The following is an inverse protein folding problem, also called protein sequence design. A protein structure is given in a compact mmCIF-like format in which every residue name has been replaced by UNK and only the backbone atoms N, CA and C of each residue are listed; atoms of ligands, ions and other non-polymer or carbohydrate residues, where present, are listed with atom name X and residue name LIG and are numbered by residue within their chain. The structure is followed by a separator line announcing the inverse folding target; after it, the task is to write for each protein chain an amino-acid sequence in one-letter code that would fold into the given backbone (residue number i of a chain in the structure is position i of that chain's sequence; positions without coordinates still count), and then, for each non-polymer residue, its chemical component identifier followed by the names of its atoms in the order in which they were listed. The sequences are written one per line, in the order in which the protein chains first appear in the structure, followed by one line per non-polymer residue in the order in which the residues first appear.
data_IF_969627949264
#
_entry.id   IF_969627949264
#
_cell.length_a   1.000
_cell.length_b   1.000
_cell.length_c   1.000
_cell.angle_alpha   90.00
_cell.angle_beta   90.00
_cell.angle_gamma   90.00
#
_symmetry.space_group_name_H-M   'P 1'
#
loop_
_entity.id
_entity.type
_entity.pdbx_description
1 polymer ?
#
# COMPACT_ATOMS: atom_id res chain seq x y z
N UNK A 1 26.30 77.65 -62.79
CA UNK A 1 27.36 77.55 -64.18
C UNK A 1 27.54 76.24 -64.88
N UNK A 2 26.46 75.87 -65.70
CA UNK A 2 26.21 74.37 -65.59
C UNK A 2 27.62 74.06 -66.76
N UNK A 3 27.87 72.73 -66.44
CA UNK A 3 28.47 72.00 -67.55
C UNK A 3 28.54 70.42 -67.56
N UNK A 4 27.77 69.90 -68.68
CA UNK A 4 27.62 68.61 -68.92
C UNK A 4 28.51 68.06 -69.29
N UNK A 5 28.65 66.59 -68.54
CA UNK A 5 29.92 65.73 -69.28
C UNK A 5 29.40 64.35 -69.55
N UNK A 6 28.80 64.15 -70.95
CA UNK A 6 28.53 62.91 -71.94
C UNK A 6 28.83 61.44 -70.90
N UNK A 7 27.91 60.92 -70.96
CA UNK A 7 27.41 59.05 -71.03
C UNK A 7 28.55 58.23 -71.83
N UNK A 8 28.95 57.04 -70.79
CA UNK A 8 29.50 56.45 -71.87
C UNK A 8 28.70 55.14 -71.17
N UNK A 9 28.06 54.32 -72.39
CA UNK A 9 27.21 53.29 -71.58
C UNK A 9 28.11 51.30 -71.85
N UNK A 10 28.57 51.32 -70.84
CA UNK A 10 29.64 49.90 -70.56
C UNK A 10 27.84 48.58 -70.32
N UNK A 11 28.33 47.48 -71.10
CA UNK A 11 27.74 46.06 -71.34
C UNK A 11 28.44 45.44 -70.18
N UNK A 12 28.24 45.18 -69.09
CA UNK A 12 28.58 44.42 -68.09
C UNK A 12 28.05 42.41 -68.04
N UNK A 13 28.37 41.69 -68.54
CA UNK A 13 27.99 40.60 -68.56
C UNK A 13 27.70 40.32 -66.69
N UNK A 14 27.22 39.90 -66.39
CA UNK A 14 26.98 39.33 -65.22
C UNK A 14 26.64 37.71 -64.48
N UNK A 15 27.89 37.07 -64.60
CA UNK A 15 27.99 35.83 -64.20
C UNK A 15 27.37 35.24 -62.95
N UNK A 16 26.25 34.76 -62.71
CA UNK A 16 25.94 34.00 -61.51
C UNK A 16 26.76 33.34 -60.83
N UNK A 17 27.28 33.90 -59.81
CA UNK A 17 27.95 32.59 -58.66
C UNK A 17 26.96 32.16 -58.12
N UNK A 18 26.57 30.68 -57.95
CA UNK A 18 25.99 30.16 -56.82
C UNK A 18 27.30 30.15 -55.46
N UNK A 19 26.77 31.24 -54.70
CA UNK A 19 27.45 30.79 -53.35
C UNK A 19 25.80 29.53 -52.62
N UNK A 20 27.67 28.87 -52.34
CA UNK A 20 27.25 28.32 -51.45
C UNK A 20 26.66 28.06 -50.10
N UNK A 21 25.67 27.62 -49.50
CA UNK A 21 25.17 28.12 -48.11
C UNK A 21 26.25 28.27 -47.14
N UNK A 22 26.35 29.45 -46.74
CA UNK A 22 27.07 29.45 -45.50
C UNK A 22 26.97 28.72 -44.35
N UNK A 23 27.70 27.14 -44.02
CA UNK A 23 27.53 26.78 -42.84
C UNK A 23 26.95 27.56 -41.46
N UNK A 24 25.90 27.05 -41.40
CA UNK A 24 25.65 27.34 -39.73
C UNK A 24 26.13 27.20 -38.88
N UNK A 25 27.25 27.71 -38.19
CA UNK A 25 27.72 27.24 -36.95
C UNK A 25 26.96 27.79 -35.96
N UNK A 26 26.01 26.33 -35.42
CA UNK A 26 25.43 26.23 -34.48
C UNK A 26 26.36 26.51 -33.04
N UNK A 27 26.31 27.38 -32.57
CA UNK A 27 27.39 27.30 -31.37
C UNK A 27 26.81 26.37 -30.31
N UNK A 28 27.05 25.49 -29.85
CA UNK A 28 27.36 24.34 -29.34
C UNK A 28 27.08 25.33 -28.09
N UNK A 29 25.55 24.44 -27.41
CA UNK A 29 25.31 25.08 -25.96
C UNK A 29 26.25 24.71 -24.77
N UNK A 30 26.56 25.48 -23.84
CA UNK A 30 27.07 25.22 -22.86
C UNK A 30 26.58 23.73 -21.90
N UNK A 31 27.79 23.16 -21.59
CA UNK A 31 27.33 21.63 -21.40
C UNK A 31 26.31 21.97 -19.46
N UNK A 32 25.37 20.54 -19.76
CA UNK A 32 24.90 20.82 -18.87
C UNK A 32 25.93 20.74 -17.24
N UNK A 33 25.21 21.57 -15.57
CA UNK A 33 26.00 21.15 -14.94
C UNK A 33 24.84 22.06 -13.66
N UNK A 34 25.31 20.85 -12.27
CA UNK A 34 24.54 21.25 -11.60
C UNK A 34 24.67 22.73 -10.88
N UNK A 35 23.60 23.39 -10.62
CA UNK A 35 23.76 24.74 -10.03
C UNK A 35 23.81 25.03 -8.51
N UNK A 36 23.72 23.66 -8.01
CA UNK A 36 23.15 23.29 -6.66
C UNK A 36 24.47 22.96 -6.29
N UNK A 37 24.88 22.19 -5.00
CA UNK A 37 25.75 21.16 -4.36
C UNK A 37 25.57 20.28 -4.86
N UNK A 38 26.38 18.80 -5.27
CA UNK A 38 25.85 17.44 -5.38
C UNK A 38 25.20 16.57 -3.91
N UNK A 39 24.08 16.00 -4.69
CA UNK A 39 23.74 15.38 -3.12
C UNK A 39 24.67 14.24 -2.30
N UNK A 40 24.58 14.34 -1.01
CA UNK A 40 25.58 13.76 0.20
C UNK A 40 25.95 12.24 -0.28
N UNK A 41 27.22 11.87 -0.23
CA UNK A 41 27.75 10.35 -0.67
C UNK A 41 28.00 10.08 0.77
N UNK A 42 26.94 10.49 1.94
CA UNK A 42 26.67 9.38 3.17
C UNK A 42 25.99 8.49 2.78
N UNK A 43 25.97 7.56 3.08
CA UNK A 43 25.20 5.76 2.66
C UNK A 43 23.84 6.26 4.08
N UNK A 44 24.42 6.68 4.78
CA UNK A 44 22.76 7.20 6.02
C UNK A 44 22.28 5.68 6.05
N UNK A 45 23.39 4.58 6.22
CA UNK A 45 23.14 3.49 6.87
C UNK A 45 22.02 3.39 8.44
N UNK A 46 21.19 2.73 8.72
CA UNK A 46 20.67 2.12 10.07
C UNK A 46 21.89 2.69 11.16
N UNK A 47 21.83 3.72 12.18
CA UNK A 47 22.86 3.30 13.31
C UNK A 47 22.71 2.19 14.04
N UNK A 48 21.74 1.30 14.07
CA UNK A 48 21.60 0.37 15.27
C UNK A 48 20.03 -0.31 14.55
N UNK A 49 20.19 -1.76 15.12
CA UNK A 49 19.08 -2.80 14.84
C UNK A 49 18.79 -2.83 16.14
N UNK A 50 16.93 -3.57 16.49
CA UNK A 50 16.78 -3.88 17.36
C UNK A 50 17.06 -4.97 18.64
N UNK A 51 18.86 -5.14 18.14
CA UNK A 51 18.95 -6.38 19.30
C UNK A 51 20.45 -5.56 20.31
N UNK A 52 20.33 -4.08 19.77
CA UNK A 52 21.05 -3.52 20.41
C UNK A 52 21.01 -3.67 21.95
N UNK A 53 22.39 -4.20 23.31
CA UNK A 53 22.53 -3.83 24.70
C UNK A 53 22.38 -2.05 25.13
N UNK A 54 22.60 -1.33 24.50
CA UNK A 54 22.68 -0.22 24.89
C UNK A 54 21.55 0.74 24.32
N UNK A 55 21.28 2.09 25.31
CA UNK A 55 20.09 3.03 25.22
C UNK A 55 20.89 4.07 23.90
N UNK A 56 19.84 4.05 22.39
CA UNK A 56 20.04 4.52 21.00
C UNK A 56 20.21 5.72 21.74
N UNK A 57 20.76 6.81 20.81
CA UNK A 57 20.57 8.11 21.12
C UNK A 57 20.50 9.13 19.62
N UNK A 58 19.85 10.13 19.87
CA UNK A 58 19.52 11.14 18.57
C UNK A 58 20.45 12.03 18.03
N UNK A 59 21.97 11.10 17.88
CA UNK A 59 23.23 11.56 17.59
C UNK A 59 23.66 10.92 15.96
N UNK A 60 23.78 11.33 14.95
CA UNK A 60 24.40 11.23 13.79
C UNK A 60 25.69 11.84 13.67
N UNK A 61 26.76 11.07 13.40
CA UNK A 61 28.00 11.85 12.99
C UNK A 61 28.17 13.00 13.97
N UNK A 62 28.59 14.33 13.31
CA UNK A 62 28.64 15.59 14.20
C UNK A 62 27.16 16.79 14.63
N UNK A 63 26.55 15.99 14.55
CA UNK A 63 24.18 16.31 14.23
C UNK A 63 23.96 15.73 15.71
N UNK A 64 23.50 16.18 16.20
CA UNK A 64 22.09 15.22 17.49
C UNK A 64 23.27 16.18 18.94
N UNK A 65 22.38 15.50 20.34
CA UNK A 65 23.00 15.43 21.36
C UNK A 65 22.44 14.21 22.08
N UNK A 66 23.11 14.25 23.51
CA UNK A 66 22.43 12.95 24.37
C UNK A 66 21.01 13.27 25.22
N UNK A 67 19.92 12.22 24.75
CA UNK A 67 18.57 12.56 25.39
C UNK A 67 18.90 12.72 27.07
N UNK A 68 18.30 13.54 27.65
CA UNK A 68 19.02 14.00 29.19
C UNK A 68 17.38 13.87 29.72
N UNK A 69 16.31 13.77 29.21
CA UNK A 69 14.69 13.68 29.80
C UNK A 69 14.20 11.95 29.91
N UNK A 70 13.63 11.47 30.78
CA UNK A 70 12.86 10.37 30.02
C UNK A 70 12.69 9.75 28.68
N UNK A 71 13.42 8.46 28.55
CA UNK A 71 13.37 7.76 27.38
C UNK A 71 12.48 6.34 26.85
N UNK A 72 12.21 6.00 26.12
CA UNK A 72 11.38 4.68 25.97
C UNK A 72 12.43 4.05 24.83
N UNK A 73 13.30 3.29 25.49
CA UNK A 73 14.37 2.54 24.77
C UNK A 73 13.87 1.71 23.91
N UNK A 74 13.04 1.24 24.28
CA UNK A 74 11.87 -0.10 23.18
C UNK A 74 11.57 0.06 22.03
N UNK A 75 10.86 1.93 22.20
CA UNK A 75 10.68 2.40 21.06
C UNK A 75 11.73 3.10 20.38
N UNK A 76 13.08 3.40 20.95
CA UNK A 76 13.61 3.91 20.43
C UNK A 76 14.66 3.21 19.67
N UNK A 77 14.86 1.66 19.79
CA UNK A 77 15.28 0.82 18.90
C UNK A 77 15.10 0.38 18.11
N UNK A 78 13.18 0.67 18.11
CA UNK A 78 12.77 0.44 16.81
C UNK A 78 12.77 0.90 16.16
N UNK A 79 12.84 2.48 16.10
CA UNK A 79 12.92 3.29 15.26
C UNK A 79 14.27 4.38 14.88
N UNK A 80 15.60 3.27 14.04
CA UNK A 80 16.80 4.08 14.22
C UNK A 80 16.83 5.63 13.12
N UNK A 81 15.90 5.16 12.19
CA UNK A 81 16.11 6.26 11.04
C UNK A 81 15.07 7.22 11.31
N UNK A 82 14.18 7.28 12.33
CA UNK A 82 13.10 8.23 13.08
C UNK A 82 14.00 9.07 13.99
N UNK A 83 14.55 8.58 15.24
CA UNK A 83 15.72 9.19 16.00
C UNK A 83 16.31 9.82 15.98
N UNK A 84 17.25 9.19 14.58
CA UNK A 84 18.46 9.32 14.17
C UNK A 84 18.93 9.45 12.92
N UNK A 85 17.62 10.33 11.94
CA UNK A 85 17.50 10.16 10.85
C UNK A 85 18.53 10.50 9.77
N UNK A 86 18.21 9.87 8.61
CA UNK A 86 18.99 10.49 7.49
C UNK A 86 19.35 11.59 7.42
N UNK A 87 20.54 11.96 7.00
CA UNK A 87 21.31 13.39 6.69
C UNK A 87 20.43 14.20 5.17
N UNK A 88 19.77 13.47 4.35
CA UNK A 88 18.83 13.78 3.54
C UNK A 88 17.49 14.09 3.99
N UNK A 89 17.04 13.49 5.19
CA UNK A 89 15.90 14.12 5.41
C UNK A 89 15.68 15.77 5.80
N UNK A 90 14.07 16.43 4.87
CA UNK A 90 14.56 17.55 5.53
C UNK A 90 13.08 18.21 5.18
N UNK A 91 12.36 19.37 6.10
CA UNK A 91 11.18 19.45 5.97
C UNK A 91 10.34 19.40 6.80
N UNK A 92 8.30 19.07 6.31
CA UNK A 92 8.02 18.36 7.34
C UNK A 92 7.03 17.62 6.53
N UNK A 93 7.06 16.82 6.74
CA UNK A 93 5.94 15.25 6.63
C UNK A 93 5.00 14.92 7.03
N UNK A 94 3.90 14.43 6.85
CA UNK A 94 2.99 13.74 7.94
C UNK A 94 3.64 12.38 8.36
N UNK A 95 2.97 12.14 9.88
CA UNK A 95 3.29 10.91 10.12
C UNK A 95 2.85 9.80 8.94
N UNK A 96 3.12 8.84 8.60
CA UNK A 96 3.27 7.58 7.51
C UNK A 96 3.32 6.00 8.79
N UNK A 97 3.82 6.29 9.86
CA UNK A 97 3.83 5.21 10.24
C UNK A 97 2.36 5.14 11.61
N UNK A 98 1.47 3.68 11.82
CA UNK A 98 0.89 3.89 12.61
C UNK A 98 1.07 2.22 13.31
N UNK A 99 1.70 1.84 13.73
CA UNK A 99 1.47 0.35 14.84
C UNK A 99 0.42 -0.18 15.07
N UNK A 100 -0.37 -1.40 14.90
CA UNK A 100 -1.95 -1.23 15.13
C UNK A 100 -1.93 -1.86 16.51
N UNK A 101 -0.62 -2.27 17.26
CA UNK A 101 -0.42 -2.25 18.88
C UNK A 101 -0.74 -1.15 19.66
N UNK A 102 -0.66 0.04 18.92
CA UNK A 102 -1.01 1.43 19.88
C UNK A 102 -2.76 1.32 19.42
N UNK A 103 -3.32 0.85 18.79
CA UNK A 103 -5.00 1.09 18.14
C UNK A 103 -5.65 0.48 19.66
N UNK A 104 -6.84 1.30 19.93
CA UNK A 104 -7.69 0.41 21.08
C UNK A 104 -8.18 -0.32 20.54
N UNK A 105 -8.29 -1.35 21.25
CA UNK A 105 -8.91 -2.95 20.80
C UNK A 105 -10.15 -2.99 21.44
N UNK A 106 -11.07 -3.39 21.10
CA UNK A 106 -12.37 -3.64 21.18
C UNK A 106 -12.41 -5.48 21.82
N UNK A 107 -13.04 -5.72 22.58
CA UNK A 107 -12.89 -7.07 23.47
C UNK A 107 -13.73 -7.54 23.35
N UNK A 108 -14.44 -8.89 22.92
CA UNK A 108 -15.85 -9.61 22.93
C UNK A 108 -15.19 -10.76 23.15
N UNK A 109 -16.48 -11.61 23.89
CA UNK A 109 -16.67 -13.02 24.11
C UNK A 109 -16.80 -13.96 22.28
N UNK A 110 -15.42 -14.04 22.13
CA UNK A 110 -15.23 -14.33 20.97
C UNK A 110 -14.58 -14.05 20.35
N UNK A 111 -14.00 -12.78 20.46
CA UNK A 111 -12.56 -12.35 19.50
C UNK A 111 -12.51 -10.82 20.07
N UNK A 112 -11.63 -10.15 19.17
CA UNK A 112 -11.81 -8.41 19.02
C UNK A 112 -11.41 -7.53 17.88
N UNK A 113 -11.58 -6.98 17.80
CA UNK A 113 -10.76 -5.98 16.41
C UNK A 113 -10.60 -4.71 17.10
N UNK A 114 -9.25 -3.91 16.25
CA UNK A 114 -8.54 -2.88 16.10
C UNK A 114 -8.60 -2.16 15.15
N UNK A 115 -8.49 -1.24 14.97
CA UNK A 115 -8.35 -0.11 13.80
C UNK A 115 -7.67 0.64 13.57
N UNK A 116 -7.22 1.37 12.84
CA UNK A 116 -6.36 2.69 12.26
C UNK A 116 -6.96 3.13 10.72
N UNK A 117 -7.88 4.35 11.33
CA UNK A 117 -8.29 5.62 10.28
C UNK A 117 -7.69 6.88 10.42
N UNK A 118 -8.21 7.79 10.44
CA UNK A 118 -7.65 9.31 10.02
C UNK A 118 -7.21 9.62 11.27
N UNK A 119 -8.51 9.37 12.06
CA UNK A 119 -8.09 9.99 13.70
C UNK A 119 -6.14 9.09 14.41
N UNK A 120 -6.08 8.19 13.68
CA UNK A 120 -4.97 7.57 14.09
C UNK A 120 -3.83 7.99 12.98
N UNK A 121 -4.06 7.94 11.73
CA UNK A 121 -2.97 8.37 10.46
C UNK A 121 -3.96 9.23 9.79
N UNK A 122 -3.87 10.51 10.00
CA UNK A 122 -4.52 11.43 8.83
C UNK A 122 -3.93 11.36 7.84
N UNK A 123 -2.85 10.81 7.52
CA UNK A 123 -2.40 10.85 5.87
C UNK A 123 -3.25 10.20 5.16
N UNK A 124 -3.70 8.59 5.49
CA UNK A 124 -4.14 7.62 5.56
C UNK A 124 -5.82 8.37 4.73
N UNK A 125 -6.00 8.86 3.88
CA UNK A 125 -7.76 9.52 4.10
C UNK A 125 -8.04 8.57 2.71
N UNK A 126 -7.68 7.91 1.69
CA UNK A 126 -8.26 6.75 0.91
C UNK A 126 -8.42 5.56 1.37
N UNK A 127 -8.06 5.13 2.92
CA UNK A 127 -8.23 3.91 3.49
C UNK A 127 -8.22 3.75 4.65
N UNK A 128 -8.57 2.64 5.43
CA UNK A 128 -8.65 2.60 6.66
C UNK A 128 -8.36 0.96 6.83
N UNK A 129 -7.97 1.09 7.66
CA UNK A 129 -7.47 -0.94 8.26
C UNK A 129 -8.25 -1.13 9.52
N UNK A 130 -8.51 -2.71 10.08
CA UNK A 130 -9.25 -3.21 11.17
C UNK A 130 -8.29 -4.29 11.01
N UNK A 131 -7.76 -4.99 12.09
CA UNK A 131 -7.37 -5.97 12.31
C UNK A 131 -8.17 -6.96 13.34
N UNK A 132 -8.66 -8.03 12.85
CA UNK A 132 -9.69 -8.62 13.62
C UNK A 132 -8.91 -10.21 13.76
N UNK A 133 -9.87 -10.41 15.14
CA UNK A 133 -9.57 -11.70 15.16
C UNK A 133 -11.14 -12.58 15.65
N UNK A 134 -11.10 -13.92 15.50
CA UNK A 134 -12.30 -14.40 15.82
C UNK A 134 -11.67 -15.84 16.51
N UNK A 135 -12.15 -16.30 17.70
CA UNK A 135 -12.03 -17.31 18.22
C UNK A 135 -12.88 -18.69 17.56
N UNK A 136 -12.55 -19.49 17.06
CA UNK A 136 -13.18 -21.34 16.69
C UNK A 136 -14.73 -20.89 16.82
N UNK A 137 -15.13 -20.88 15.98
CA UNK A 137 -16.85 -20.81 15.62
C UNK A 137 -16.89 -19.19 15.90
N UNK A 138 -16.54 -18.38 16.63
CA UNK A 138 -17.05 -17.28 16.75
C UNK A 138 -17.45 -16.36 15.51
N UNK A 139 -18.75 -15.66 15.63
CA UNK A 139 -19.42 -15.11 14.55
C UNK A 139 -18.58 -13.34 14.43
N UNK A 140 -18.13 -13.02 13.46
CA UNK A 140 -18.82 -11.55 13.01
C UNK A 140 -19.84 -11.43 12.49
N UNK A 141 -21.42 -10.83 13.34
CA UNK A 141 -22.58 -10.37 13.26
C UNK A 141 -22.74 -9.98 11.80
N UNK A 142 -23.77 -10.41 11.42
CA UNK A 142 -24.67 -10.06 9.78
C UNK A 142 -24.55 -8.65 10.16
N UNK A 143 -24.31 -7.65 8.99
CA UNK A 143 -24.10 -6.43 9.01
C UNK A 143 -23.32 -5.72 7.85
N UNK A 144 -23.73 -4.33 7.25
CA UNK A 144 -22.91 -3.53 6.12
C UNK A 144 -22.94 -2.04 6.53
N UNK A 145 -22.12 -1.95 5.44
CA UNK A 145 -21.42 -0.44 5.69
C UNK A 145 -21.67 -0.46 4.12
N UNK A 146 -21.25 1.32 4.29
CA UNK A 146 -21.04 2.19 2.98
C UNK A 146 -19.94 2.11 2.17
N UNK A 147 -18.46 1.56 2.44
CA UNK A 147 -17.69 1.37 2.21
C UNK A 147 -17.39 0.02 1.42
N UNK A 148 -16.85 -0.69 0.59
CA UNK A 148 -16.01 -1.64 -0.15
C UNK A 148 -15.62 -2.43 1.18
N UNK A 149 -15.16 -3.46 1.18
CA UNK A 149 -14.47 -4.10 2.51
C UNK A 149 -13.50 -5.37 1.64
N UNK A 150 -12.13 -4.90 1.62
CA UNK A 150 -11.03 -5.77 1.29
C UNK A 150 -10.77 -6.84 2.73
N UNK A 151 -10.28 -7.41 2.21
CA UNK A 151 -9.49 -8.75 3.57
C UNK A 151 -8.30 -9.39 3.01
N UNK A 152 -7.65 -9.46 3.87
CA UNK A 152 -6.38 -10.43 3.67
C UNK A 152 -6.49 -11.89 4.74
N UNK A 153 -6.75 -12.92 4.76
CA UNK A 153 -6.24 -13.58 5.74
C UNK A 153 -5.11 -14.38 6.70
N UNK A 154 -4.90 -13.42 7.87
CA UNK A 154 -3.57 -13.31 8.20
C UNK A 154 -3.29 -15.04 8.70
N UNK A 155 -4.00 -15.53 9.66
CA UNK A 155 -4.32 -16.86 9.93
C UNK A 155 -5.29 -17.80 10.50
N UNK A 156 -5.36 -19.20 10.21
CA UNK A 156 -6.83 -20.00 10.18
C UNK A 156 -8.00 -20.12 8.87
N UNK A 157 -9.09 -19.87 9.11
CA UNK A 157 -10.06 -20.37 8.15
C UNK A 157 -11.36 -19.52 8.48
N UNK A 158 -11.87 -19.16 7.60
CA UNK A 158 -13.46 -18.27 7.98
C UNK A 158 -14.27 -18.65 6.84
N UNK A 159 -15.56 -19.03 7.17
CA UNK A 159 -16.64 -19.19 6.52
C UNK A 159 -17.04 -17.34 5.99
N UNK A 160 -17.34 -17.12 5.13
CA UNK A 160 -18.19 -15.66 4.38
C UNK A 160 -19.24 -15.63 4.00
N UNK A 161 -20.23 -14.73 4.29
CA UNK A 161 -21.48 -15.18 3.67
C UNK A 161 -21.61 -13.73 2.85
N UNK A 162 -22.85 -13.74 2.00
CA UNK A 162 -23.24 -12.03 1.70
C UNK A 162 -24.67 -12.71 0.74
N UNK A 163 -25.08 -11.38 0.36
CA UNK A 163 -26.50 -11.26 -0.11
C UNK A 163 -26.16 -10.37 -1.26
N UNK A 164 -26.27 -10.28 -2.52
CA UNK A 164 -25.94 -9.10 -3.56
C UNK A 164 -27.48 -8.29 -3.63
N UNK A 165 -27.84 -7.09 -4.19
CA UNK A 165 -28.56 -6.56 -4.59
C UNK A 165 -29.57 -7.26 -5.55
N UNK A 166 -29.32 -8.37 -6.04
CA UNK A 166 -30.19 -9.06 -7.31
C UNK A 166 -31.47 -10.28 -5.98
N UNK A 167 -30.46 -9.81 -4.80
CA UNK A 167 -30.81 -10.93 -3.72
C UNK A 167 -30.22 -12.80 -3.94
N UNK A 168 -28.99 -12.79 -4.63
CA UNK A 168 -28.07 -13.74 -5.11
C UNK A 168 -27.40 -14.22 -3.75
N UNK A 169 -27.44 -15.40 -3.23
CA UNK A 169 -26.72 -15.83 -2.10
C UNK A 169 -25.07 -15.93 -2.44
N UNK A 170 -24.31 -16.02 -1.47
CA UNK A 170 -22.57 -16.38 -1.83
C UNK A 170 -22.31 -16.96 -0.39
N UNK A 171 -21.65 -18.05 -0.40
CA UNK A 171 -21.04 -18.81 0.96
C UNK A 171 -19.63 -19.39 0.68
N UNK A 172 -18.85 -18.84 1.14
CA UNK A 172 -17.42 -20.18 0.91
C UNK A 172 -16.59 -19.44 2.22
N UNK A 173 -16.17 -20.93 2.09
CA UNK A 173 -14.70 -20.74 3.32
C UNK A 173 -13.39 -20.70 3.18
N UNK A 174 -12.66 -19.60 3.36
CA UNK A 174 -11.32 -18.85 2.89
C UNK A 174 -10.73 -19.33 4.15
N UNK A 175 -9.08 -19.70 3.30
CA UNK A 175 -7.70 -19.94 4.53
C UNK A 175 -6.90 -18.81 4.07
N UNK A 176 -5.55 -19.29 5.10
CA UNK A 176 -4.45 -18.70 5.46
C UNK A 176 -4.70 -17.74 4.12
N UNK A 177 -3.99 -16.68 3.57
CA UNK A 177 -3.37 -16.03 2.45
C UNK A 177 -4.75 -15.84 1.04
N UNK A 178 -5.36 -16.17 1.46
CA UNK A 178 -7.02 -16.26 0.89
C UNK A 178 -7.58 -14.67 1.18
N UNK A 179 -7.91 -13.86 0.10
CA UNK A 179 -8.97 -12.27 -0.29
C UNK A 179 -10.30 -12.62 -0.20
N UNK A 180 -11.16 -11.68 0.49
CA UNK A 180 -12.11 -11.46 0.37
C UNK A 180 -13.10 -9.98 -0.45
N UNK A 181 -13.72 -9.40 -0.88
CA UNK A 181 -14.30 -8.33 -0.87
C UNK A 181 -15.68 -8.34 -1.48
N UNK A 182 -15.94 -7.41 -0.72
CA UNK A 182 -17.36 -6.85 -0.29
C UNK A 182 -17.85 -5.76 -0.93
N UNK A 183 -18.51 -5.20 -2.08
CA UNK A 183 -19.07 -4.36 -2.56
C UNK A 183 -19.75 -3.64 -1.56
N UNK A 184 -19.37 -2.31 -1.47
CA UNK A 184 -20.60 -1.31 -0.89
C UNK A 184 -22.38 -1.33 -0.71
N UNK A 185 -21.78 -1.85 0.52
CA UNK A 185 -23.72 -2.30 0.87
C UNK A 185 -23.96 -3.67 1.13
N UNK A 186 -23.02 -4.38 0.44
CA UNK A 186 -23.49 -5.93 0.56
C UNK A 186 -23.96 -6.46 1.99
N UNK A 187 -24.69 -6.88 2.22
CA UNK A 187 -24.87 -7.31 3.88
C UNK A 187 -24.09 -8.82 3.58
N UNK A 188 -23.00 -8.42 4.91
CA UNK A 188 -22.54 -10.04 4.66
C UNK A 188 -22.09 -10.60 6.28
N UNK A 189 -21.52 -12.03 6.62
CA UNK A 189 -20.92 -12.40 7.89
C UNK A 189 -19.60 -12.87 7.74
N UNK A 190 -18.89 -12.83 8.72
CA UNK A 190 -17.98 -13.94 9.15
C UNK A 190 -18.11 -14.86 10.08
N UNK A 191 -17.73 -16.02 9.72
CA UNK A 191 -17.41 -17.20 10.82
C UNK A 191 -16.63 -18.26 11.09
N UNK A 192 -15.34 -18.22 12.27
CA UNK A 192 -14.73 -18.45 12.16
C UNK A 192 -14.86 -20.30 12.38
N UNK A 193 -14.12 -21.10 11.08
CA UNK A 193 -13.85 -22.34 11.39
C UNK A 193 -13.14 -22.67 12.56
N UNK A 194 -13.37 -24.13 12.87
CA UNK A 194 -11.85 -24.90 13.62
C UNK A 194 -10.86 -25.48 12.76
N UNK A 195 -10.65 -25.69 11.58
CA UNK A 195 -9.38 -25.74 10.99
C UNK A 195 -8.03 -25.68 11.83
N UNK A 196 -8.16 -24.55 12.05
CA UNK A 196 -7.34 -23.90 13.32
C UNK A 196 -8.00 -24.00 15.11
N UNK A 197 -7.19 -24.81 15.59
CA UNK A 197 -7.80 -24.54 17.14
C UNK A 197 -7.61 -23.44 17.17
N UNK A 198 -6.69 -22.14 16.87
CA UNK A 198 -6.58 -20.64 17.34
C UNK A 198 -7.45 -19.93 16.95
N UNK A 199 -8.40 -20.43 16.04
CA UNK A 199 -9.71 -19.50 15.28
C UNK A 199 -8.89 -18.75 14.21
N UNK A 200 -9.52 -17.76 13.82
CA UNK A 200 -8.68 -16.63 12.62
C UNK A 200 -8.63 -15.60 13.00
N UNK A 201 -7.73 -14.95 11.88
CA UNK A 201 -7.15 -13.67 12.37
C UNK A 201 -7.20 -12.89 10.92
N UNK A 202 -7.42 -11.80 10.52
CA UNK A 202 -7.53 -10.80 9.58
C UNK A 202 -7.52 -9.46 9.05
N UNK A 203 -7.05 -9.03 8.53
CA UNK A 203 -6.98 -8.09 8.31
C UNK A 203 -7.77 -7.08 7.07
N UNK A 204 -8.95 -6.49 7.58
CA UNK A 204 -9.72 -5.75 6.85
C UNK A 204 -8.89 -4.05 5.98
N UNK A 205 -9.42 -3.74 4.59
CA UNK A 205 -9.08 -2.47 4.09
C UNK A 205 -10.28 -1.98 3.83
N UNK A 206 -10.73 -0.94 3.98
CA UNK A 206 -12.08 0.07 3.72
C UNK A 206 -11.42 1.18 2.92
N UNK A 207 -12.72 1.33 1.64
CA UNK A 207 -12.04 2.11 0.76
C UNK A 207 -12.22 3.41 0.81
N UNK A 208 -12.17 3.99 2.47
CA UNK A 208 -12.49 5.65 3.28
C UNK A 208 -11.83 5.13 4.14
N UNK A 209 -10.68 6.48 4.57
CA UNK A 209 -9.89 6.60 5.79
C UNK A 209 -10.65 7.15 6.75
N UNK A 210 -12.01 7.67 6.96
CA UNK A 210 -12.74 7.89 7.91
C UNK A 210 -13.53 6.46 8.13
N UNK A 211 -13.38 5.52 7.80
CA UNK A 211 -14.34 4.24 8.27
C UNK A 211 -13.81 4.04 9.82
N UNK A 212 -14.94 3.83 10.35
CA UNK A 212 -14.99 3.11 11.47
C UNK A 212 -15.66 1.94 11.93
N UNK A 213 -15.34 0.48 12.33
CA UNK A 213 -15.53 -0.61 12.02
C UNK A 213 -16.72 -0.73 13.33
N UNK A 214 -16.85 0.43 14.22
CA UNK A 214 -17.54 0.27 15.42
C UNK A 214 -18.59 1.64 15.02
N UNK A 215 -18.76 1.95 13.78
CA UNK A 215 -19.82 2.38 12.78
C UNK A 215 -20.93 1.68 11.87
N UNK A 216 -20.40 0.07 11.73
CA UNK A 216 -21.15 -0.52 11.08
C UNK A 216 -22.74 -0.72 11.30
N UNK A 217 -23.32 -1.00 10.44
CA UNK A 217 -24.85 -1.23 10.22
C UNK A 217 -25.37 -2.94 10.73
N UNK A 218 -25.56 -2.95 11.84
CA UNK A 218 -25.67 -4.48 12.60
C UNK A 218 -27.32 -4.83 12.24
N UNK A 219 -27.02 -6.35 12.44
CA UNK A 219 -28.40 -6.40 12.06
C UNK A 219 -29.15 -6.61 13.40
N UNK A 220 -28.61 -6.93 14.72
CA UNK A 220 -29.43 -6.70 15.85
C UNK A 220 -29.60 -5.56 16.82
N UNK A 221 -28.44 -4.45 16.38
CA UNK A 221 -29.07 -3.05 16.20
C UNK A 221 -29.68 -2.80 15.61
N UNK A 222 -30.04 -2.64 14.60
CA UNK A 222 -31.21 -1.87 13.40
C UNK A 222 -32.39 -2.47 14.07
N UNK A 223 -32.36 -4.10 14.53
CA UNK A 223 -33.94 -4.84 14.87
C UNK A 223 -34.10 -4.74 16.45
N UNK A 224 -33.18 -4.00 17.35
CA UNK A 224 -33.50 -3.92 18.63
C UNK A 224 -34.06 -2.00 18.23
N UNK A 225 -33.80 -1.14 17.03
CA UNK A 225 -34.17 0.07 16.88
C UNK A 225 -35.61 0.02 15.95
N UNK A 226 -35.99 -1.00 15.87
CA UNK A 226 -37.66 -0.76 15.28
C UNK A 226 -38.47 -1.69 15.96
N UNK A 227 -39.33 -0.79 16.08
CA UNK A 227 -40.86 -1.36 16.70
C UNK A 227 -40.93 -2.21 16.16
N UNK A 228 -41.10 -3.41 17.18
CA UNK A 228 -41.86 -5.01 16.89
C UNK A 228 -43.11 -5.21 15.76
N UNK A 229 -43.81 -4.45 16.49
CA UNK A 229 -44.65 -4.47 15.34
C UNK A 229 -44.25 -4.26 13.54
N UNK A 230 -43.45 -3.61 13.44
CA UNK A 230 -43.23 -2.95 12.14
C UNK A 230 -42.01 -4.34 12.13
N UNK A 231 -41.34 -5.10 12.70
CA UNK A 231 -40.79 -6.39 12.12
C UNK A 231 -41.78 -7.39 11.78
N UNK A 232 -43.26 -7.51 13.01
CA UNK A 232 -43.50 -8.75 12.52
C UNK A 232 -44.37 -8.75 11.21
N UNK A 233 -45.23 -6.95 10.91
CA UNK A 233 -45.73 -6.85 9.59
C UNK A 233 -44.76 -6.99 8.02
N UNK A 234 -42.93 -6.96 8.60
CA UNK A 234 -42.32 -7.06 7.17
C UNK A 234 -42.43 -8.55 7.54
N UNK A 235 -42.39 -9.27 8.06
CA UNK A 235 -42.18 -11.04 8.29
C UNK A 235 -43.48 -11.85 7.75
N UNK A 236 -44.70 -11.12 8.30
CA UNK A 236 -45.78 -11.76 8.28
C UNK A 236 -46.17 -12.35 9.61
N UNK A 237 -45.78 -12.46 10.83
CA UNK A 237 -45.74 -13.02 11.73
C UNK A 237 -46.19 -12.32 13.24
N UNK A 238 -46.60 -13.12 14.00
CA UNK A 238 -46.97 -12.45 15.40
C UNK A 238 -46.03 -11.31 16.16
N UNK A 239 -46.51 -10.64 16.62
CA UNK A 239 -45.53 -9.71 17.48
C UNK A 239 -44.64 -10.54 18.16
N UNK A 240 -45.57 -11.86 19.20
CA UNK A 240 -44.54 -12.36 19.86
C UNK A 240 -43.70 -13.24 20.10
N UNK A 241 -43.75 -13.63 18.11
CA UNK A 241 -42.08 -14.23 17.89
C UNK A 241 -41.26 -13.81 17.94
N UNK A 242 -41.14 -12.24 17.82
CA UNK A 242 -39.81 -11.70 18.23
C UNK A 242 -39.81 -10.91 19.37
N UNK A 243 -40.21 -11.81 20.63
CA UNK A 243 -39.45 -11.55 21.52
C UNK A 243 -38.07 -11.99 22.43
N UNK A 244 -37.85 -12.81 21.79
CA UNK A 244 -36.24 -13.13 22.27
C UNK A 244 -35.27 -12.50 20.80
N UNK A 245 -35.54 -11.40 20.33
CA UNK A 245 -34.36 -10.37 19.46
C UNK A 245 -33.48 -9.79 21.01
N UNK A 246 -32.27 -9.63 20.40
CA UNK A 246 -31.40 -9.16 21.22
C UNK A 246 -31.60 -7.53 21.28
N UNK A 247 -31.70 -7.06 22.48
CA UNK A 247 -31.63 -5.52 22.73
C UNK A 247 -30.63 -4.36 22.79
N UNK A 248 -29.52 -5.04 21.93
CA UNK A 248 -28.64 -4.23 21.23
C UNK A 248 -27.55 -5.19 20.67
N UNK A 249 -26.64 -4.73 20.00
CA UNK A 249 -25.94 -5.08 18.96
C UNK A 249 -24.91 -6.31 19.95
N UNK A 250 -24.83 -7.30 19.19
CA UNK A 250 -23.60 -8.41 19.48
C UNK A 250 -22.69 -7.91 19.21
N UNK A 251 -22.08 -7.39 17.67
CA UNK A 251 -21.32 -7.14 16.98
C UNK A 251 -20.13 -8.74 16.82
N UNK A 252 -19.81 -9.12 17.92
CA UNK A 252 -18.63 -10.36 17.77
C UNK A 252 -19.54 -11.12 18.77
N UNK A 253 -19.43 -12.36 19.17
CA UNK A 253 -20.47 -13.62 19.76
C UNK A 253 -19.75 -14.97 19.42
N UNK A 254 -19.85 -15.38 20.48
CA UNK A 254 -19.54 -17.30 20.22
C UNK A 254 -20.94 -18.03 19.74
N UNK A 255 -19.70 -19.13 18.74
CA UNK A 255 -20.86 -19.90 18.24
C UNK A 255 -20.31 -21.37 17.74
N UNK A 256 -20.98 -22.44 17.31
CA UNK A 256 -20.32 -23.62 16.94
C UNK A 256 -19.80 -23.40 15.55
N UNK A 257 -18.63 -24.02 15.42
CA UNK A 257 -17.94 -23.95 14.03
C UNK A 257 -18.86 -24.44 12.87
N UNK A 258 -18.73 -23.48 11.87
CA UNK A 258 -19.80 -24.17 10.69
C UNK A 258 -19.56 -25.58 9.85
N UNK A 259 -20.05 -26.39 9.81
CA UNK A 259 -19.92 -27.79 9.22
C UNK A 259 -18.90 -28.13 8.18
N UNK A 260 -18.08 -28.51 7.79
CA UNK A 260 -17.12 -28.23 6.84
C UNK A 260 -17.59 -28.80 5.30
N UNK A 261 -19.21 -29.03 5.20
CA UNK A 261 -20.21 -29.44 4.30
C UNK A 261 -21.09 -27.82 3.99
N UNK A 262 -21.07 -26.91 4.56
CA UNK A 262 -21.64 -25.90 4.72
C UNK A 262 -22.09 -25.33 3.12
N UNK A 263 -23.61 -25.68 3.28
CA UNK A 263 -23.68 -24.95 1.54
C UNK A 263 -24.39 -23.82 1.52
N UNK A 264 -24.77 -23.17 0.57
CA UNK A 264 -25.88 -22.12 0.70
C UNK A 264 -26.95 -22.63 0.73
N UNK A 265 -28.20 -21.65 1.10
CA UNK A 265 -29.55 -21.95 1.08
C UNK A 265 -29.79 -22.13 -0.12
N UNK A 266 -30.58 -22.84 -0.45
CA UNK A 266 -31.66 -22.90 -2.20
C UNK A 266 -31.67 -21.40 -2.18
N UNK A 267 -31.65 -20.93 -3.05
CA UNK A 267 -31.50 -19.79 -4.44
C UNK A 267 -32.18 -19.88 -5.73
N UNK A 268 -33.46 -18.76 -5.59
CA UNK A 268 -34.52 -18.81 -6.94
C UNK A 268 -33.17 -17.95 -7.93
N UNK A 269 -32.76 -16.75 -7.41
CA UNK A 269 -31.91 -16.09 -8.00
C UNK A 269 -30.73 -16.17 -8.75
N UNK A 270 -30.29 -17.55 -8.30
CA UNK A 270 -29.09 -18.32 -8.56
C UNK A 270 -27.44 -17.56 -8.11
N UNK A 271 -26.50 -17.50 -8.40
CA UNK A 271 -25.54 -17.69 -7.55
C UNK A 271 -24.65 -16.26 -8.33
N UNK A 272 -24.20 -15.52 -7.14
CA UNK A 272 -23.56 -14.40 -7.60
C UNK A 272 -22.74 -14.32 -8.86
N UNK A 273 -22.54 -13.74 -10.02
CA UNK A 273 -21.47 -13.39 -11.63
C UNK A 273 -20.10 -13.85 -11.12
N UNK A 274 -19.60 -13.16 -10.05
CA UNK A 274 -18.16 -12.62 -9.72
C UNK A 274 -18.37 -13.17 -8.26
N UNK A 275 -17.39 -14.40 -7.46
CA UNK A 275 -16.88 -14.35 -6.51
C UNK A 275 -16.15 -12.98 -5.94
N UNK A 276 -17.03 -13.89 -4.63
CA UNK A 276 -16.35 -12.18 -3.96
C UNK A 276 -15.11 -12.91 -2.47
N UNK A 277 -15.18 -14.33 -2.96
CA UNK A 277 -13.48 -14.99 -2.55
C UNK A 277 -12.92 -15.24 -3.68
N UNK A 278 -11.31 -14.74 -3.02
CA UNK A 278 -10.05 -15.35 -4.05
C UNK A 278 -9.20 -15.97 -3.70
N UNK A 279 -8.77 -17.25 -4.40
CA UNK A 279 -7.63 -18.05 -3.55
C UNK A 279 -6.05 -17.88 -4.11
N UNK A 280 -5.78 -16.49 -3.30
CA UNK A 280 -4.62 -15.70 -3.26
C UNK A 280 -3.71 -16.43 -3.04
N UNK A 281 -4.03 -17.44 -2.33
CA UNK A 281 -3.18 -18.19 -1.06
C UNK A 281 -2.19 -19.34 -2.28
N UNK A 282 -3.51 -19.51 -3.33
CA UNK A 282 -2.57 -20.61 -4.88
C UNK A 282 -2.09 -19.63 -5.66
N UNK A 283 -1.88 -18.47 -5.79
CA UNK A 283 -1.57 -17.68 -6.93
C UNK A 283 -0.11 -17.55 -6.85
N UNK A 284 0.67 -18.14 -8.27
CA UNK A 284 1.86 -18.32 -8.09
C UNK A 284 2.39 -16.93 -7.87
N UNK A 285 3.64 -16.70 -6.97
CA UNK A 285 4.45 -15.48 -6.43
C UNK A 285 5.56 -15.65 -8.22
N UNK A 286 5.77 -14.06 -8.88
CA UNK A 286 6.62 -13.99 -9.76
C UNK A 286 8.05 -13.84 -9.12
N UNK A 287 8.93 -14.48 -9.23
CA UNK A 287 10.32 -14.54 -8.77
C UNK A 287 11.22 -13.38 -9.11
N UNK A 288 11.44 -12.73 -8.34
CA UNK A 288 12.40 -11.72 -9.05
C UNK A 288 13.89 -11.79 -8.30
N UNK A 289 14.54 -11.21 -8.57
CA UNK A 289 16.20 -11.14 -8.16
C UNK A 289 16.09 -10.66 -6.52
N UNK A 290 15.84 -10.22 -5.92
CA UNK A 290 15.75 -9.84 -4.57
C UNK A 290 14.39 -10.81 -4.17
N UNK A 291 13.69 -11.19 -4.10
CA UNK A 291 12.55 -11.41 -3.93
C UNK A 291 11.13 -11.66 -4.79
N UNK A 292 9.86 -11.94 -3.70
CA UNK A 292 8.94 -12.34 -5.15
C UNK A 292 8.03 -10.81 -5.19
N UNK A 293 6.78 -11.30 -5.74
CA UNK A 293 5.98 -10.16 -5.95
C UNK A 293 4.70 -11.14 -6.97
N UNK A 294 3.00 -10.93 -6.18
CA UNK A 294 2.04 -11.58 -6.51
C UNK A 294 0.82 -10.87 -6.18
N UNK A 295 0.27 -10.26 -7.30
CA UNK A 295 -0.51 -9.53 -7.50
C UNK A 295 -2.25 -10.04 -7.92
N UNK A 296 -3.06 -9.04 -7.18
CA UNK A 296 -4.44 -9.81 -7.55
C UNK A 296 -5.46 -8.12 -7.61
N UNK A 297 -5.90 -7.90 -8.59
CA UNK A 297 -6.86 -6.39 -8.91
C UNK A 297 -8.00 -7.09 -9.99
N UNK A 298 -9.14 -6.16 -10.30
CA UNK A 298 -10.02 -6.18 -11.43
C UNK A 298 -9.79 -7.13 -11.71
N UNK A 299 -8.55 -7.92 -12.68
CA UNK A 299 -8.23 -8.35 -13.86
C UNK A 299 -8.44 -9.93 -13.59
N UNK A 300 -8.04 -10.61 -12.14
CA UNK A 300 -8.15 -11.72 -11.86
C UNK A 300 -8.81 -11.83 -10.77
N UNK A 301 -9.00 -10.92 -9.34
CA UNK A 301 -10.14 -10.36 -8.82
C UNK A 301 -11.43 -10.10 -9.01
N UNK A 302 -12.25 -10.23 -10.34
CA UNK A 302 -13.22 -9.29 -10.72
C UNK A 302 -14.12 -8.48 -9.86
N UNK A 303 -14.45 -9.61 -8.88
CA UNK A 303 -15.04 -8.62 -7.94
C UNK A 303 -14.71 -7.35 -7.38
N UNK A 304 -13.44 -7.23 -6.86
CA UNK A 304 -12.30 -6.75 -6.63
C UNK A 304 -12.18 -5.01 -6.81
N UNK A 305 -13.50 -3.62 -7.79
CA UNK A 305 -13.00 -3.34 -8.59
C UNK A 305 -12.90 -1.52 -7.90
N UNK A 306 -12.07 -1.62 -6.55
CA UNK A 306 -11.78 -0.58 -6.08
C UNK A 306 -10.41 -0.59 -5.05
N UNK A 307 -9.79 -2.09 -4.66
CA UNK A 307 -8.73 -2.56 -3.83
C UNK A 307 -8.30 -3.47 -4.64
N UNK A 308 -7.06 -3.01 -5.02
CA UNK A 308 -5.77 -3.73 -5.69
C UNK A 308 -4.83 -4.16 -4.65
N UNK A 309 -4.08 -4.77 -4.54
CA UNK A 309 -3.13 -5.86 -3.50
C UNK A 309 -2.11 -5.97 -4.38
N UNK A 310 -0.67 -5.68 -4.04
CA UNK A 310 0.47 -7.01 -4.13
C UNK A 310 1.03 -7.40 -2.89
N UNK A 311 1.13 -8.49 -2.91
CA UNK A 311 1.80 -8.98 -2.11
C UNK A 311 3.45 -9.43 -2.57
N UNK A 312 4.51 -8.89 -1.30
CA UNK A 312 6.11 -8.40 -1.67
C UNK A 312 6.41 -9.62 -0.65
N UNK A 313 7.50 -9.90 -1.26
CA UNK A 313 8.96 -10.34 -0.07
C UNK A 313 10.11 -9.95 -0.75
N UNK A 314 10.85 -9.38 0.53
CA UNK A 314 11.75 -8.75 0.06
C UNK A 314 13.37 -9.46 1.14
N UNK A 315 14.32 -10.00 -0.12
CA UNK A 315 15.40 -10.68 0.61
C UNK A 315 15.68 -10.01 1.66
N UNK A 316 16.92 -10.13 2.69
CA UNK A 316 18.12 -9.37 3.61
C UNK A 316 18.92 -8.39 2.36
N UNK A 317 18.79 -7.17 2.52
CA UNK A 317 19.84 -6.58 1.50
C UNK A 317 18.87 -6.10 0.30
N UNK A 318 17.83 -6.14 -0.38
CA UNK A 318 17.12 -5.81 -1.10
C UNK A 318 16.33 -5.19 -1.22
N UNK A 319 15.92 -4.12 -2.14
CA UNK A 319 14.61 -3.09 -1.75
C UNK A 319 13.76 -3.07 -3.11
N UNK A 320 12.26 -2.22 -2.72
CA UNK A 320 11.07 -2.56 -3.45
C UNK A 320 11.35 -0.84 -3.91
N UNK A 321 11.09 -0.73 -5.10
CA UNK A 321 10.54 0.58 -5.89
C UNK A 321 9.39 1.61 -5.78
N UNK A 322 8.84 2.69 -6.27
CA UNK A 322 8.07 3.02 -6.07
C UNK A 322 6.57 2.95 -6.72
N UNK A 323 5.71 3.78 -6.83
CA UNK A 323 4.28 4.04 -7.30
C UNK A 323 3.87 5.01 -7.94
N UNK A 324 3.32 5.52 -9.32
CA UNK A 324 3.76 6.89 -9.79
C UNK A 324 1.95 7.10 -9.60
N UNK A 325 0.96 6.57 -9.66
CA UNK A 325 -0.55 7.11 -9.65
C UNK A 325 -1.23 7.19 -8.11
N UNK A 326 -1.40 6.22 -7.41
CA UNK A 326 -1.97 6.16 -6.38
C UNK A 326 -1.33 5.82 -5.04
N UNK A 327 -1.93 6.70 -3.93
CA UNK A 327 -1.60 6.67 -2.70
C UNK A 327 -1.66 4.81 -2.13
N UNK A 328 -0.54 4.38 -1.80
CA UNK A 328 0.08 3.28 -1.22
C UNK A 328 -0.83 3.12 0.46
N UNK A 329 -1.32 2.31 0.66
CA UNK A 329 -1.79 1.61 2.15
C UNK A 329 -0.95 0.46 2.13
N UNK A 330 0.30 0.57 3.29
CA UNK A 330 0.81 -1.17 3.33
C UNK A 330 0.68 -1.80 4.25
N UNK A 331 0.30 -2.73 4.80
CA UNK A 331 0.37 -3.81 5.46
C UNK A 331 1.39 -4.71 5.69
N UNK A 332 2.08 -5.09 6.95
CA UNK A 332 3.26 -5.67 7.12
C UNK A 332 3.14 -7.17 7.90
N UNK A 333 3.59 -8.02 7.56
CA UNK A 333 3.55 -9.61 7.79
C UNK A 333 4.83 -9.93 8.42
N UNK A 334 5.68 -9.64 8.33
CA UNK A 334 7.08 -10.06 8.65
C UNK A 334 8.22 -9.37 8.48
N UNK A 335 9.06 -9.07 9.17
CA UNK A 335 10.61 -8.35 9.02
C UNK A 335 10.59 -7.23 9.13
N UNK A 336 11.83 -6.37 9.00
CA UNK A 336 12.60 -4.83 9.54
C UNK A 336 12.39 -4.33 8.07
N UNK A 337 12.45 -2.95 8.06
CA UNK A 337 12.16 -2.42 6.98
C UNK A 337 12.15 -0.45 7.31
N UNK A 338 12.97 0.25 6.38
CA UNK A 338 12.59 1.85 6.72
C UNK A 338 12.27 2.27 5.20
N UNK A 339 11.58 3.04 5.42
CA UNK A 339 10.98 3.81 3.84
C UNK A 339 11.02 5.35 4.29
N UNK A 340 11.78 6.19 3.25
CA UNK A 340 11.51 7.89 2.99
C UNK A 340 10.85 8.48 2.61
N UNK A 341 9.81 8.53 2.50
CA UNK A 341 8.55 9.50 1.43
C UNK A 341 9.43 10.62 1.69
N UNK A 342 9.47 10.48 -0.09
CA UNK A 342 9.88 12.20 -0.30
C UNK A 342 8.69 12.92 -1.17
N UNK A 343 8.19 13.83 -0.20
CA UNK A 343 6.74 14.64 -0.59
C UNK A 343 7.39 16.16 -1.23
N UNK A 344 8.01 16.06 -2.45
CA UNK A 344 8.12 16.73 -3.04
C UNK A 344 8.99 18.34 -2.47
N UNK A 345 9.51 19.12 -3.52
CA UNK A 345 9.61 20.23 -3.02
C UNK A 345 10.56 20.59 -1.75
N UNK A 346 11.83 19.31 -1.69
CA UNK A 346 12.58 18.79 -1.10
C UNK A 346 12.74 18.40 0.19
N UNK A 347 11.02 17.97 0.78
CA UNK A 347 10.71 17.28 1.93
C UNK A 347 10.93 16.14 1.35
N UNK A 348 11.76 15.38 2.61
CA UNK A 348 12.01 13.96 2.74
C UNK A 348 11.62 13.52 4.16
N UNK A 349 11.02 12.18 4.87
CA UNK A 349 10.73 11.74 5.88
C UNK A 349 11.14 10.47 5.94
N UNK A 350 12.27 9.58 6.65
CA UNK A 350 12.35 8.10 7.15
C UNK A 350 11.75 8.05 7.90
N UNK A 351 10.68 6.76 7.83
CA UNK A 351 10.04 5.62 8.96
C UNK A 351 10.76 4.34 8.93
N UNK A 352 11.06 3.78 10.42
CA UNK A 352 11.41 2.65 10.35
C UNK A 352 10.22 1.82 10.65
N UNK A 353 10.07 0.77 10.10
CA UNK A 353 8.54 -0.02 10.66
C UNK A 353 9.26 -1.61 10.69
N UNK A 354 9.09 -1.96 11.88
CA UNK A 354 8.65 -3.54 11.98
C UNK A 354 7.84 -3.31 10.66
N UNK A 355 7.68 -3.30 9.61
CA UNK A 355 7.14 -3.44 8.37
C UNK A 355 6.00 -2.17 8.15
N UNK A 356 5.95 -1.45 6.84
CA UNK A 356 6.80 -0.43 5.91
C UNK A 356 6.41 0.40 5.27
N UNK A 357 7.04 1.82 4.84
CA UNK A 357 6.83 1.60 3.07
C UNK A 357 8.18 2.12 2.36
N UNK A 358 8.36 2.25 1.06
CA UNK A 358 9.98 2.11 0.53
C UNK A 358 10.70 1.16 1.32
N UNK A 359 10.86 -0.10 0.43
CA UNK A 359 11.43 -1.06 1.47
C UNK A 359 12.21 -1.77 1.10
N UNK A 360 13.82 -1.08 1.85
CA UNK A 360 14.98 -1.38 2.58
C UNK A 360 14.83 -2.70 3.31
N UNK A 361 15.10 -3.91 2.89
CA UNK A 361 15.18 -4.93 4.45
C UNK A 361 16.07 -4.72 4.83
N UNK A 362 16.19 -4.25 6.03
CA UNK A 362 17.14 -3.50 7.12
C UNK A 362 17.37 -4.81 8.19
N UNK A 363 16.79 -5.89 8.15
CA UNK A 363 17.00 -7.19 8.87
C UNK A 363 17.85 -7.84 8.37
N UNK A 364 17.86 -9.54 9.27
CA UNK A 364 18.58 -10.58 9.04
C UNK A 364 17.14 -11.31 8.53
N UNK A 365 16.59 -11.25 8.48
CA UNK A 365 15.12 -12.49 7.57
C UNK A 365 14.47 -11.66 6.84
N UNK A 366 13.95 -12.36 5.62
CA UNK A 366 13.04 -12.05 4.94
C UNK A 366 11.45 -10.75 5.51
N UNK A 367 11.49 -9.85 4.62
CA UNK A 367 10.83 -8.79 5.06
C UNK A 367 9.15 -9.47 3.63
N UNK A 368 8.18 -9.11 4.73
CA UNK A 368 6.75 -9.81 3.69
C UNK A 368 5.84 -9.16 3.85
N UNK A 369 5.20 -8.46 3.15
CA UNK A 369 3.88 -7.32 3.51
C UNK A 369 2.97 -7.33 1.95
N UNK A 370 1.81 -6.29 2.45
CA UNK A 370 1.05 -6.23 1.46
C UNK A 370 1.13 -4.34 1.17
N UNK A 371 1.12 -3.88 -0.33
CA UNK A 371 0.78 -2.97 -0.29
C UNK A 371 -0.84 -2.79 -1.41
N UNK A 372 -1.33 -2.12 -0.98
CA UNK A 372 -2.57 -1.93 -0.46
C UNK A 372 -2.79 -0.70 -1.68
N UNK A 373 -4.01 -0.40 -2.25
CA UNK A 373 -4.62 0.75 -3.61
C UNK A 373 -5.49 0.80 -3.56
N UNK A 374 -6.50 2.11 -3.43
CA UNK A 374 -7.44 2.22 -3.98
C UNK A 374 -8.17 2.11 -4.95
N UNK A 375 -7.68 1.48 -6.46
CA UNK A 375 -7.98 1.12 -7.66
C UNK A 375 -8.36 0.21 -8.38
N UNK A 376 -8.67 0.08 -9.25
CA UNK A 376 -9.11 -1.51 -10.28
C UNK A 376 -7.97 -1.63 -10.55
N UNK A 377 -6.71 -1.26 -10.48
CA UNK A 377 -5.80 -1.89 -11.98
C UNK A 377 -4.74 -1.65 -11.06
N UNK A 378 -3.63 -2.61 -10.52
CA UNK A 378 -2.47 -2.52 -9.87
C UNK A 378 -1.45 -1.94 -11.15
N UNK A 379 -0.55 -0.23 -10.88
CA UNK A 379 0.04 -0.26 -11.57
C UNK A 379 1.62 0.18 -10.67
N UNK A 380 2.62 0.16 -11.33
CA UNK A 380 3.84 0.79 -10.89
C UNK A 380 4.94 1.25 -12.31
N UNK A 381 5.81 1.90 -11.73
CA UNK A 381 7.14 2.47 -12.41
C UNK A 381 8.31 2.20 -11.98
N UNK A 382 8.56 1.65 -12.78
CA UNK A 382 10.45 1.25 -12.14
C UNK A 382 11.48 2.65 -12.49
N UNK A 383 11.65 3.21 -11.63
CA UNK A 383 12.56 4.50 -11.74
C UNK A 383 14.27 4.17 -12.75
N UNK A 384 14.68 2.34 -12.47
CA UNK A 384 15.71 1.89 -13.28
C UNK A 384 15.10 2.02 -15.11
N UNK A 385 13.95 1.49 -15.05
CA UNK A 385 13.37 1.07 -16.43
C UNK A 385 13.37 2.69 -16.96
N UNK A 386 12.73 3.34 -16.01
CA UNK A 386 12.31 4.93 -16.77
C UNK A 386 13.84 5.83 -17.03
N UNK A 387 14.13 5.47 -16.50
CA UNK A 387 16.06 6.31 -16.80
C UNK A 387 16.36 5.48 -18.16
N UNK A 388 16.25 3.99 -17.80
CA UNK A 388 17.00 3.21 -19.00
C UNK A 388 16.45 3.48 -20.65
N UNK A 389 14.89 4.20 -20.45
CA UNK A 389 14.00 4.11 -21.99
C UNK A 389 14.02 5.95 -22.10
N UNK A 390 14.66 6.82 -21.26
CA UNK A 390 14.67 8.09 -21.58
C UNK A 390 16.25 8.75 -22.59
N UNK A 391 16.55 9.09 -22.85
CA UNK A 391 17.68 9.83 -23.90
C UNK A 391 19.03 9.75 -22.90
N UNK A 392 20.06 8.66 -23.02
CA UNK A 392 20.85 8.91 -22.05
C UNK A 392 21.68 10.53 -21.91
N UNK A 393 21.60 11.35 -22.68
CA UNK A 393 21.98 12.40 -22.72
C UNK A 393 21.44 13.20 -21.88
N UNK A 394 19.96 13.32 -22.08
CA UNK A 394 19.18 14.09 -20.87
C UNK A 394 19.03 13.34 -19.35
N UNK A 395 19.45 12.28 -19.12
CA UNK A 395 19.48 11.62 -17.67
C UNK A 395 21.05 12.27 -17.29
N UNK A 396 21.72 12.12 -18.63
CA UNK A 396 23.21 12.69 -17.89
C UNK A 396 22.84 14.15 -17.55
N UNK A 397 22.34 15.16 -18.30
CA UNK A 397 22.20 16.31 -18.12
C UNK A 397 21.26 16.28 -16.24
N UNK A 398 20.38 15.68 -16.04
CA UNK A 398 19.98 15.86 -14.94
C UNK A 398 20.67 14.97 -13.84
N UNK A 399 21.21 13.82 -14.17
CA UNK A 399 22.07 13.50 -12.82
C UNK A 399 23.27 13.69 -12.72
N UNK A 400 24.07 14.52 -13.98
CA UNK A 400 26.06 14.57 -13.96
C UNK A 400 26.33 13.26 -13.79
N UNK A 401 26.06 12.16 -14.19
CA UNK A 401 26.49 10.98 -14.26
C UNK A 401 27.26 10.31 -15.62
N UNK A 402 28.04 9.54 -15.58
CA UNK A 402 29.09 8.87 -16.76
C UNK A 402 27.83 8.17 -17.60
N UNK A 403 28.44 7.83 -18.98
CA UNK A 403 27.68 7.22 -19.60
C UNK A 403 28.14 5.73 -19.84
N UNK A 404 28.53 5.15 -18.55
CA UNK A 404 28.90 3.88 -18.77
C UNK A 404 28.08 3.31 -17.25
N UNK A 405 27.70 4.44 -16.27
CA UNK A 405 26.79 4.22 -15.35
C UNK A 405 25.27 4.32 -16.40
N UNK A 406 25.65 5.11 -16.76
CA UNK A 406 23.83 5.26 -18.02
C UNK A 406 23.67 3.74 -18.53
N UNK A 407 24.91 3.25 -19.05
CA UNK A 407 24.53 1.85 -19.75
C UNK A 407 24.36 0.68 -18.72
N UNK A 408 24.64 0.73 -17.84
CA UNK A 408 24.00 -0.31 -16.80
C UNK A 408 22.43 -0.41 -16.24
N UNK A 409 22.07 0.91 -16.51
CA UNK A 409 20.27 0.94 -16.38
C UNK A 409 19.41 -0.32 -17.07
N UNK A 410 18.67 -0.60 -16.22
CA UNK A 410 17.85 -2.12 -16.77
C UNK A 410 16.55 -1.56 -17.41
N UNK A 411 16.25 -1.78 -18.28
CA UNK A 411 15.35 -1.61 -19.23
C UNK A 411 13.87 -2.49 -19.26
N UNK A 412 14.18 -3.60 -18.44
CA UNK A 412 13.15 -4.73 -18.23
C UNK A 412 12.99 -3.84 -16.53
N UNK A 413 11.66 -3.82 -16.37
CA UNK A 413 11.21 -3.89 -14.67
C UNK A 413 11.98 -4.83 -13.94
N UNK A 414 12.30 -3.92 -13.06
CA UNK A 414 12.96 -4.80 -11.71
C UNK A 414 12.06 -4.76 -10.50
N UNK A 415 10.90 -5.08 -10.05
CA UNK A 415 9.68 -4.40 -9.19
C UNK A 415 10.72 -4.56 -7.27
N UNK A 416 11.59 -5.82 -7.54
CA UNK A 416 12.07 -6.21 -6.12
C UNK A 416 13.91 -6.41 -6.89
N UNK A 417 14.51 -5.79 -6.66
CA UNK A 417 15.58 -5.41 -6.46
C UNK A 417 17.16 -6.33 -6.04
N UNK A 418 17.64 -7.18 -6.21
CA UNK A 418 19.09 -7.93 -5.36
C UNK A 418 19.61 -6.82 -4.49
N UNK A 419 20.43 -7.69 -3.80
CA UNK A 419 21.20 -7.04 -2.68
C UNK A 419 22.40 -6.34 -3.79
N UNK A 420 22.93 -5.19 -3.21
CA UNK A 420 24.37 -5.03 -4.00
C UNK A 420 25.34 -5.91 -3.46
N UNK A 421 26.17 -6.60 -4.30
CA UNK A 421 27.09 -7.29 -4.04
C UNK A 421 28.37 -6.71 -3.19
N UNK A 422 28.08 -5.43 -2.95
CA UNK A 422 28.89 -4.29 -2.35
C UNK A 422 28.37 -3.99 -0.96
N UNK A 423 27.55 -4.79 -0.90
CA UNK A 423 27.12 -4.01 0.84
C UNK A 423 27.21 -5.39 1.59
N UNK A 424 28.04 -5.36 2.51
CA UNK A 424 27.85 -5.84 3.98
C UNK A 424 26.89 -5.91 4.80
N UNK A 425 26.05 -7.25 4.60
CA UNK A 425 25.27 -7.46 5.74
C UNK A 425 26.23 -7.66 6.66
N UNK A 426 24.89 -6.32 7.76
CA UNK A 426 25.56 -6.39 9.48
C UNK A 426 24.78 -7.26 10.34
#
# INVERSE_FOLDING_TARGET
MFLLSVTHIFLSLSAFVCAAPAGTTSASAADSSPTVPLASDNPNYPLWNDTVDYPPQPIRGPFGANQLGPQNIAIDKQNPDLLAPPTTDAGTVLNAKWPLALSHNQLHTGGWARQQNTQELPIATQMAGVDMRLEPGAIRELHWHSADEWAYILKGSTQVTAVDQDGRNFLETLNQGDLWYFPAGVPHSLQATDDNPEGCEFILVFDSGDFSDFGTFLLTDWLAHVPKEVIAKNFGSDIAAWNGIPGEQLYIFPSNPPPDNATSPSDPQGSVPESFGYRFSQVPATQLAGGTVKVADSRTFKAAKKIAVAEVTVEPGAMRQWHPTEDEWAFFLEGNARMTMFAAEGNAATFDFQASHYVENTGNTTLHYLEIFHTDIYQDVSLSQWLALVPPALVKAHLNISDELIATFNKTKATVVAPDPYLKAF
#
